data_IF_537958930149
#
_entry.id   IF_537958930149
#
_cell.length_a   1.000
_cell.length_b   1.000
_cell.length_c   1.000
_cell.angle_alpha   90.00
_cell.angle_beta   90.00
_cell.angle_gamma   90.00
#
_symmetry.space_group_name_H-M   'P 1'
#
loop_
_entity.id
_entity.type
_entity.pdbx_description
1 polymer ?
#
# COMPACT_ATOMS: atom_id res chain seq x y z
N UNK A 1 -10.93 67.61 8.69
CA UNK A 1 -9.66 68.13 8.89
C UNK A 1 -9.37 66.37 7.74
N UNK A 2 -9.04 67.12 6.51
CA UNK A 2 -8.46 66.13 5.65
C UNK A 2 -6.59 66.10 5.32
N UNK A 3 -6.14 64.97 4.57
CA UNK A 3 -4.68 64.70 4.08
C UNK A 3 -4.98 63.61 3.57
N UNK A 4 -4.99 62.91 2.58
CA UNK A 4 -3.96 62.88 1.31
C UNK A 4 -2.85 62.65 1.46
N UNK A 5 -2.49 61.24 0.85
CA UNK A 5 -1.47 60.89 -0.70
C UNK A 5 -0.04 60.96 0.28
N UNK A 6 1.13 59.51 -0.91
CA UNK A 6 1.08 59.41 -1.82
C UNK A 6 1.99 58.11 -1.99
N UNK A 7 1.57 56.83 -2.29
CA UNK A 7 2.04 56.23 -3.71
C UNK A 7 3.79 56.19 -3.48
N UNK A 8 4.35 55.27 -3.94
CA UNK A 8 5.57 54.39 -5.01
C UNK A 8 6.53 53.77 -3.99
N UNK A 9 6.95 52.52 -4.61
CA UNK A 9 6.93 52.00 -5.61
C UNK A 9 8.70 50.88 -5.82
N UNK A 10 8.10 49.65 -5.54
CA UNK A 10 9.39 48.67 -6.12
C UNK A 10 10.24 48.50 -5.06
N UNK A 11 11.40 47.11 -5.13
CA UNK A 11 11.01 46.19 -6.19
C UNK A 11 10.47 44.55 -5.98
N UNK A 12 10.73 43.90 -6.84
CA UNK A 12 10.17 42.64 -6.26
C UNK A 12 11.77 41.73 -6.29
N UNK A 13 12.05 40.88 -5.43
CA UNK A 13 12.08 39.31 -6.60
C UNK A 13 12.10 38.27 -6.48
N UNK A 14 12.02 37.41 -7.60
CA UNK A 14 12.08 36.51 -7.79
C UNK A 14 11.35 34.95 -7.55
N UNK A 15 10.49 34.41 -8.68
CA UNK A 15 10.09 33.43 -9.05
C UNK A 15 11.28 32.54 -8.87
N UNK A 16 11.17 30.95 -8.00
CA UNK A 16 11.26 29.46 -8.91
C UNK A 16 12.63 29.40 -9.33
N UNK A 17 13.30 29.22 -8.12
CA UNK A 17 14.62 28.36 -7.93
C UNK A 17 14.81 27.05 -7.21
N UNK A 18 14.46 26.71 -6.04
CA UNK A 18 14.57 25.90 -5.54
C UNK A 18 14.24 24.31 -5.94
N UNK A 19 12.90 24.44 -6.35
CA UNK A 19 12.35 23.00 -7.42
C UNK A 19 13.35 22.75 -9.00
N UNK A 20 13.63 23.73 -9.08
CA UNK A 20 14.40 23.45 -10.77
C UNK A 20 16.36 22.34 -10.16
N UNK A 21 16.80 22.75 -9.23
CA UNK A 21 17.64 22.32 -8.90
C UNK A 21 17.94 21.42 -8.38
N UNK A 22 16.58 20.45 -7.61
CA UNK A 22 16.94 19.56 -7.42
C UNK A 22 16.65 18.67 -8.48
N UNK A 23 15.74 18.63 -9.71
CA UNK A 23 15.41 17.84 -10.90
C UNK A 23 16.94 17.93 -11.36
N UNK A 24 17.45 18.98 -11.45
CA UNK A 24 18.90 18.97 -12.26
C UNK A 24 19.78 17.79 -11.32
N UNK A 25 20.06 17.89 -9.95
CA UNK A 25 20.62 16.72 -9.46
C UNK A 25 20.29 15.09 -9.55
N UNK A 26 19.00 15.10 -9.69
CA UNK A 26 18.27 13.36 -10.26
C UNK A 26 18.92 13.40 -11.32
N UNK A 27 19.36 14.09 -12.33
CA UNK A 27 19.69 14.62 -13.30
C UNK A 27 20.66 13.99 -14.01
N UNK A 28 21.69 14.21 -13.03
CA UNK A 28 23.24 14.44 -12.87
C UNK A 28 23.78 12.88 -12.65
N UNK A 29 22.93 11.85 -11.61
CA UNK A 29 24.09 10.75 -11.27
C UNK A 29 23.09 9.65 -12.43
N UNK A 30 22.54 9.93 -13.45
CA UNK A 30 22.09 8.49 -14.38
C UNK A 30 23.01 8.62 -15.52
N UNK A 31 24.24 9.35 -15.81
CA UNK A 31 24.89 9.51 -16.75
C UNK A 31 25.96 8.93 -16.96
N UNK A 32 26.20 7.91 -15.89
CA UNK A 32 27.23 7.25 -16.33
C UNK A 32 27.18 5.39 -17.11
N UNK A 33 25.65 5.51 -16.88
CA UNK A 33 25.26 3.99 -17.30
C UNK A 33 24.96 3.80 -18.77
N UNK A 34 24.70 5.15 -19.88
CA UNK A 34 24.27 4.88 -21.02
C UNK A 34 25.64 5.32 -21.95
N UNK A 35 26.72 5.13 -21.34
CA UNK A 35 27.77 5.35 -22.39
C UNK A 35 28.77 4.12 -22.67
N UNK A 36 28.13 2.77 -22.41
CA UNK A 36 28.80 1.54 -23.06
C UNK A 36 28.06 1.32 -24.11
N UNK A 37 28.00 1.75 -25.09
CA UNK A 37 27.55 0.97 -26.43
C UNK A 37 27.25 1.66 -27.81
N UNK A 38 28.50 2.47 -28.48
CA UNK A 38 28.26 3.20 -29.59
C UNK A 38 29.58 3.81 -30.13
N UNK A 39 30.01 2.97 -30.55
CA UNK A 39 31.16 3.68 -31.93
C UNK A 39 30.93 3.48 -32.86
N UNK A 40 30.48 4.87 -33.75
CA UNK A 40 30.22 4.73 -35.41
C UNK A 40 32.03 4.91 -35.91
N UNK A 41 32.46 4.52 -37.37
CA UNK A 41 33.61 4.72 -37.76
C UNK A 41 33.79 5.87 -38.06
N UNK A 42 35.33 6.31 -38.74
CA UNK A 42 35.90 7.24 -39.03
C UNK A 42 36.04 6.93 -40.66
N UNK A 43 34.81 7.29 -41.45
CA UNK A 43 35.56 7.33 -42.69
C UNK A 43 36.83 8.25 -43.46
N UNK A 44 37.74 8.59 -43.85
CA UNK A 44 38.70 9.66 -44.11
C UNK A 44 39.31 9.35 -45.72
N UNK A 45 38.90 9.94 -46.69
CA UNK A 45 39.04 9.45 -48.38
C UNK A 45 41.10 10.23 -48.61
N UNK A 46 41.14 9.63 -49.56
CA UNK A 46 42.13 10.14 -50.38
C UNK A 46 42.30 9.64 -52.04
N UNK A 47 42.87 10.19 -52.45
CA UNK A 47 42.53 10.46 -53.82
C UNK A 47 43.47 9.74 -54.79
N UNK A 48 43.16 9.58 -56.59
CA UNK A 48 43.31 8.64 -57.44
C UNK A 48 44.34 8.66 -58.04
N UNK A 49 44.85 7.45 -58.46
CA UNK A 49 45.66 6.67 -60.01
C UNK A 49 46.78 7.19 -60.22
N UNK A 50 48.00 6.45 -62.06
CA UNK A 50 47.26 5.41 -62.24
C UNK A 50 48.56 4.84 -62.28
N UNK A 51 48.47 3.28 -63.24
CA UNK A 51 49.63 2.07 -63.57
C UNK A 51 49.43 0.88 -64.31
N UNK A 52 49.36 0.89 -65.33
CA UNK A 52 49.75 -0.21 -65.96
C UNK A 52 49.06 -1.46 -65.90
N UNK A 53 48.41 -2.17 -67.32
CA UNK A 53 48.99 -3.53 -67.46
C UNK A 53 47.92 -4.68 -67.89
N UNK A 54 47.32 -4.25 -69.02
CA UNK A 54 47.34 -5.73 -70.18
C UNK A 54 46.21 -6.71 -70.24
N UNK A 55 45.72 -6.47 -70.96
CA UNK A 55 44.49 -7.79 -71.36
C UNK A 55 44.91 -9.20 -71.20
N UNK A 56 43.90 -10.05 -71.32
CA UNK A 56 42.14 -10.41 -72.70
C UNK A 56 41.29 -11.06 -72.08
N UNK A 57 40.04 -10.70 -72.58
CA UNK A 57 38.90 -11.28 -72.26
C UNK A 57 38.52 -13.07 -72.16
N UNK A 58 37.70 -13.11 -71.41
CA UNK A 58 36.88 -14.13 -71.42
C UNK A 58 35.55 -14.06 -70.83
N UNK A 59 34.32 -14.18 -71.80
CA UNK A 59 32.93 -14.74 -71.18
C UNK A 59 33.61 -16.06 -70.52
N UNK A 60 33.11 -16.50 -69.18
CA UNK A 60 32.41 -16.97 -68.13
C UNK A 60 31.84 -17.37 -67.46
N UNK A 61 30.48 -17.87 -67.62
CA UNK A 61 29.82 -18.77 -67.09
C UNK A 61 30.10 -18.84 -65.02
N UNK A 62 29.21 -18.14 -64.54
CA UNK A 62 29.26 -18.78 -63.12
C UNK A 62 28.29 -19.93 -63.32
N UNK A 63 28.41 -21.03 -63.83
CA UNK A 63 28.04 -22.19 -63.14
C UNK A 63 27.97 -22.09 -61.39
N UNK A 64 26.91 -23.10 -61.14
CA UNK A 64 26.67 -23.85 -59.12
C UNK A 64 27.84 -23.88 -58.77
N UNK A 65 28.08 -23.05 -57.44
CA UNK A 65 29.21 -23.09 -56.22
C UNK A 65 30.33 -21.77 -56.55
N UNK A 66 29.34 -20.55 -56.21
CA UNK A 66 29.93 -19.32 -54.99
C UNK A 66 29.18 -19.51 -54.01
N UNK A 67 30.44 -18.85 -53.05
CA UNK A 67 29.48 -18.43 -51.88
C UNK A 67 28.45 -17.05 -51.84
N UNK A 68 27.56 -16.71 -51.07
CA UNK A 68 26.75 -15.73 -50.95
C UNK A 68 27.72 -14.25 -50.65
N UNK A 69 27.35 -13.58 -51.58
CA UNK A 69 27.58 -12.10 -51.39
C UNK A 69 27.51 -11.46 -50.11
N UNK A 70 28.83 -10.59 -49.28
CA UNK A 70 28.57 -10.18 -48.05
C UNK A 70 27.38 -9.36 -47.55
N UNK A 71 27.47 -8.17 -48.71
CA UNK A 71 26.66 -6.90 -48.51
C UNK A 71 24.91 -7.62 -48.44
N UNK A 72 24.60 -8.81 -49.16
CA UNK A 72 23.14 -9.64 -48.28
C UNK A 72 22.83 -10.05 -47.35
N UNK A 73 23.41 -10.13 -46.74
CA UNK A 73 23.58 -10.23 -45.25
C UNK A 73 23.31 -9.72 -44.08
N UNK A 74 23.55 -8.18 -44.75
CA UNK A 74 23.83 -7.18 -43.88
C UNK A 74 22.38 -6.48 -44.05
N UNK A 75 21.77 -6.42 -45.07
CA UNK A 75 20.24 -6.23 -45.35
C UNK A 75 19.66 -6.71 -44.87
N UNK A 76 19.67 -8.37 -44.88
CA UNK A 76 18.76 -9.42 -44.32
C UNK A 76 18.35 -9.03 -42.21
N UNK A 77 20.14 -8.65 -42.07
CA UNK A 77 20.23 -8.32 -40.59
C UNK A 77 18.92 -7.33 -40.38
N UNK A 78 19.49 -6.36 -41.35
CA UNK A 78 19.12 -4.81 -40.69
C UNK A 78 17.34 -4.98 -41.19
N UNK A 79 16.95 -6.05 -41.76
CA UNK A 79 15.58 -5.81 -42.15
C UNK A 79 14.85 -6.90 -41.02
N UNK A 80 15.64 -7.93 -40.49
CA UNK A 80 15.09 -8.72 -39.20
C UNK A 80 15.03 -7.70 -38.26
N UNK A 81 16.19 -6.75 -37.60
CA UNK A 81 16.01 -5.95 -37.10
C UNK A 81 15.10 -4.74 -37.02
N UNK A 82 14.59 -4.75 -38.25
CA UNK A 82 13.40 -3.61 -38.36
C UNK A 82 12.45 -4.06 -38.16
N UNK A 83 11.86 -5.25 -38.43
CA UNK A 83 10.79 -6.61 -38.20
C UNK A 83 10.62 -6.89 -36.62
N UNK A 84 11.83 -7.06 -35.83
CA UNK A 84 11.56 -7.78 -35.05
C UNK A 84 11.46 -6.13 -33.61
N UNK A 85 11.98 -5.37 -33.69
CA UNK A 85 11.94 -4.25 -32.92
C UNK A 85 10.41 -3.54 -32.74
N UNK A 86 9.70 -3.18 -33.70
CA UNK A 86 8.23 -3.57 -33.27
C UNK A 86 7.40 -4.20 -32.62
N UNK A 87 7.84 -5.33 -32.87
CA UNK A 87 7.29 -6.59 -32.17
C UNK A 87 7.96 -6.90 -31.24
N UNK A 88 9.57 -6.51 -30.22
CA UNK A 88 9.68 -6.38 -28.78
C UNK A 88 9.06 -5.35 -28.59
N UNK A 89 8.58 -4.26 -29.40
CA UNK A 89 8.37 -3.45 -28.55
C UNK A 89 6.82 -3.46 -28.17
N UNK A 90 5.78 -4.12 -29.22
CA UNK A 90 4.46 -4.39 -29.00
C UNK A 90 4.67 -5.14 -27.74
N UNK A 91 5.72 -6.19 -27.56
CA UNK A 91 5.61 -7.52 -26.46
C UNK A 91 5.46 -7.08 -24.67
N UNK A 92 6.39 -5.77 -25.19
CA UNK A 92 7.28 -4.88 -23.80
C UNK A 92 5.91 -4.52 -23.33
N UNK A 93 5.41 -3.86 -24.19
CA UNK A 93 4.13 -2.66 -23.86
C UNK A 93 2.70 -3.33 -23.56
N UNK A 94 2.47 -5.03 -24.30
CA UNK A 94 1.65 -5.41 -23.83
C UNK A 94 2.17 -6.18 -22.06
N UNK A 95 3.14 -6.65 -21.97
CA UNK A 95 4.09 -6.85 -20.81
C UNK A 95 3.99 -5.55 -19.83
N UNK A 96 4.19 -4.48 -19.88
CA UNK A 96 3.90 -3.49 -19.59
C UNK A 96 2.07 -3.14 -19.07
N UNK A 97 1.32 -3.22 -19.66
CA UNK A 97 0.24 -3.34 -19.48
C UNK A 97 -0.40 -4.55 -18.38
N UNK A 98 0.34 -5.73 -18.46
CA UNK A 98 -0.10 -6.78 -17.41
C UNK A 98 0.33 -6.37 -16.42
N UNK A 99 1.83 -5.40 -16.47
CA UNK A 99 2.26 -5.24 -14.69
C UNK A 99 1.74 -4.39 -14.28
N UNK A 100 1.32 -3.24 -15.16
CA UNK A 100 -0.16 -2.10 -14.64
C UNK A 100 -1.48 -2.65 -13.76
N UNK A 101 -1.90 -3.92 -14.69
CA UNK A 101 -2.71 -4.35 -14.60
C UNK A 101 -2.97 -4.78 -13.31
N UNK A 102 -1.88 -5.68 -12.74
CA UNK A 102 -1.18 -6.38 -11.52
C UNK A 102 -0.94 -5.53 -10.74
N UNK A 103 -0.09 -4.23 -10.82
CA UNK A 103 -0.12 -3.51 -9.36
C UNK A 103 -1.46 -2.62 -9.41
N UNK A 104 -2.27 -2.49 -10.45
CA UNK A 104 -3.80 -2.48 -9.69
C UNK A 104 -4.56 -2.74 -9.04
N UNK A 105 -4.63 -4.33 -9.27
CA UNK A 105 -4.77 -5.09 -8.42
C UNK A 105 -4.73 -5.07 -7.79
N UNK A 106 -3.75 -5.64 -7.11
CA UNK A 106 -2.54 -5.43 -5.75
C UNK A 106 -2.84 -4.03 -4.86
N UNK A 107 -2.85 -2.67 -5.48
CA UNK A 107 -3.55 -1.80 -5.22
C UNK A 107 -5.01 -1.89 -4.50
N UNK A 108 -6.23 -2.55 -4.85
CA UNK A 108 -7.52 -2.88 -5.19
C UNK A 108 -7.26 -3.71 -3.66
N UNK A 109 -6.72 -4.80 -3.94
CA UNK A 109 -6.65 -5.96 -2.30
C UNK A 109 -5.95 -5.21 -1.42
N UNK A 110 -5.31 -4.38 -1.57
CA UNK A 110 -4.76 -3.83 -0.32
C UNK A 110 -5.58 -2.58 0.58
N UNK A 111 -6.70 -1.91 -0.55
CA UNK A 111 -7.51 -1.56 -0.49
C UNK A 111 -8.47 -1.84 0.66
N UNK A 112 -9.34 -2.88 0.08
CA UNK A 112 -10.06 -4.27 1.15
C UNK A 112 -9.29 -4.74 2.04
N UNK A 113 -8.22 -4.69 2.24
CA UNK A 113 -7.49 -5.46 3.47
C UNK A 113 -7.85 -4.43 4.31
N UNK A 114 -7.75 -2.93 4.04
CA UNK A 114 -7.84 -1.93 5.07
C UNK A 114 -9.44 -1.57 5.65
N UNK A 115 -9.88 -1.79 4.59
CA UNK A 115 -11.47 -1.81 4.67
C UNK A 115 -12.07 -2.39 5.47
N UNK A 116 -11.65 -3.70 5.70
CA UNK A 116 -12.17 -5.13 5.97
C UNK A 116 -11.28 -5.00 7.72
N UNK A 117 -10.48 -4.45 8.16
CA UNK A 117 -9.78 -4.05 9.10
C UNK A 117 -11.53 -3.33 10.09
N UNK A 118 -11.38 -1.80 8.71
CA UNK A 118 -12.33 -1.17 9.65
C UNK A 118 -13.79 -1.85 9.75
N UNK A 119 -14.24 -2.29 8.92
CA UNK A 119 -15.40 -3.33 9.16
C UNK A 119 -15.37 -4.11 10.21
N UNK A 120 -14.85 -5.01 10.61
CA UNK A 120 -14.27 -5.87 12.00
C UNK A 120 -14.49 -5.10 13.01
N UNK A 121 -13.93 -3.65 13.03
CA UNK A 121 -14.07 -2.94 13.88
C UNK A 121 -15.67 -2.50 14.37
N UNK A 122 -15.84 -1.93 13.50
CA UNK A 122 -17.42 -1.07 13.86
C UNK A 122 -17.86 -2.20 13.72
N UNK A 123 -18.33 -3.74 13.25
CA UNK A 123 -19.06 -4.72 13.48
C UNK A 123 -18.88 -5.40 14.93
N UNK A 124 -18.04 -5.39 15.67
CA UNK A 124 -17.78 -6.15 16.87
C UNK A 124 -18.08 -5.38 17.97
N UNK A 125 -18.06 -3.57 17.77
CA UNK A 125 -18.93 -2.68 18.55
C UNK A 125 -20.62 -3.40 18.69
N UNK A 126 -20.96 -3.55 17.61
CA UNK A 126 -22.62 -3.47 17.55
C UNK A 126 -23.05 -4.27 18.86
N UNK A 127 -22.75 -5.77 18.61
CA UNK A 127 -23.75 -6.88 19.47
C UNK A 127 -22.81 -6.28 21.00
N UNK A 128 -21.70 -5.76 21.22
CA UNK A 128 -20.90 -5.66 22.48
C UNK A 128 -21.68 -4.83 23.24
N UNK A 129 -22.05 -3.39 22.30
CA UNK A 129 -22.79 -2.20 23.00
C UNK A 129 -24.19 -2.20 23.25
N UNK A 130 -24.86 -3.31 22.08
CA UNK A 130 -26.30 -3.45 22.51
C UNK A 130 -26.55 -4.38 23.54
N UNK A 131 -25.87 -5.65 24.28
CA UNK A 131 -25.99 -6.34 26.06
C UNK A 131 -25.28 -5.51 26.61
N UNK A 132 -24.11 -4.52 26.52
CA UNK A 132 -24.05 -3.71 27.90
C UNK A 132 -24.63 -2.89 28.47
N UNK A 133 -24.72 -2.03 27.16
CA UNK A 133 -26.09 -0.85 27.47
C UNK A 133 -27.66 -1.07 27.10
N UNK A 134 -27.65 -2.82 27.27
CA UNK A 134 -29.34 -3.28 27.47
C UNK A 134 -30.20 -2.39 27.85
N UNK A 135 -30.23 -1.83 29.11
CA UNK A 135 -31.34 -1.39 29.81
C UNK A 135 -31.14 0.56 29.15
N UNK A 136 -30.07 1.15 28.74
CA UNK A 136 -29.88 2.25 28.65
C UNK A 136 -29.62 2.85 27.22
N UNK A 137 -30.84 3.31 26.02
CA UNK A 137 -30.62 2.81 24.97
C UNK A 137 -29.85 4.22 24.78
N UNK A 138 -30.15 5.82 25.18
CA UNK A 138 -29.49 6.82 25.00
C UNK A 138 -27.62 6.65 24.90
N UNK A 139 -26.86 6.09 25.79
CA UNK A 139 -25.32 6.04 25.57
C UNK A 139 -25.37 4.86 24.49
N UNK A 140 -26.16 3.67 24.31
CA UNK A 140 -25.75 2.79 23.14
C UNK A 140 -26.13 3.50 21.86
N UNK A 141 -27.03 4.17 21.70
CA UNK A 141 -27.16 5.13 20.29
C UNK A 141 -26.03 6.05 20.12
N UNK A 142 -24.99 6.96 21.08
CA UNK A 142 -24.67 7.87 21.03
C UNK A 142 -22.70 6.85 20.49
N UNK A 143 -22.58 5.90 21.20
CA UNK A 143 -21.55 5.34 21.04
C UNK A 143 -21.83 4.58 19.95
N UNK A 144 -22.59 3.58 19.21
CA UNK A 144 -23.16 3.23 18.11
C UNK A 144 -22.51 4.45 17.01
N UNK A 145 -23.20 5.53 17.09
CA UNK A 145 -23.09 6.58 16.14
C UNK A 145 -21.80 7.16 16.27
N UNK A 146 -20.87 7.47 16.86
CA UNK A 146 -19.69 7.69 17.23
C UNK A 146 -18.56 6.87 16.48
N UNK A 147 -18.64 5.33 16.76
CA UNK A 147 -18.04 4.28 16.26
C UNK A 147 -18.47 4.01 14.33
N UNK A 148 -18.96 4.34 14.47
CA UNK A 148 -19.95 4.50 12.70
C UNK A 148 -18.99 5.71 12.34
N UNK A 149 -19.21 6.65 12.67
CA UNK A 149 -18.04 8.20 12.15
C UNK A 149 -16.77 7.75 12.01
N UNK A 150 -16.00 7.12 13.12
CA UNK A 150 -15.07 7.09 12.92
C UNK A 150 -14.51 5.83 12.14
N UNK A 151 -15.40 4.62 12.29
CA UNK A 151 -15.28 3.93 11.24
C UNK A 151 -15.07 4.18 9.71
N UNK A 152 -16.28 4.51 9.69
CA UNK A 152 -16.54 5.16 8.07
C UNK A 152 -15.37 6.49 7.31
N UNK A 153 -14.87 7.50 8.12
CA UNK A 153 -14.07 8.02 8.31
C UNK A 153 -12.28 7.47 8.08
N UNK A 154 -12.07 6.26 8.80
CA UNK A 154 -11.06 5.67 8.61
C UNK A 154 -11.15 5.17 7.20
N UNK A 155 -12.25 4.22 6.73
CA UNK A 155 -12.81 3.75 5.46
C UNK A 155 -12.01 4.19 4.28
N UNK A 156 -12.52 6.16 4.46
CA UNK A 156 -12.33 6.42 3.39
C UNK A 156 -10.76 7.23 3.77
N UNK A 157 -10.13 7.26 4.49
CA UNK A 157 -8.70 7.30 4.79
C UNK A 157 -8.22 5.60 4.35
N UNK A 158 -8.11 4.83 4.02
CA UNK A 158 -7.91 3.77 3.92
C UNK A 158 -8.44 3.56 2.14
N UNK A 159 -8.88 4.13 1.59
CA UNK A 159 -9.24 4.22 0.03
C UNK A 159 -8.07 5.10 -0.55
N UNK A 160 -7.43 5.37 0.29
CA UNK A 160 -6.52 6.77 -0.03
C UNK A 160 -5.02 6.42 -0.59
N UNK A 161 -4.67 6.42 -2.12
CA UNK A 161 -3.36 6.10 -2.51
C UNK A 161 -2.27 6.58 -2.37
N UNK A 162 -1.93 7.38 -1.28
CA UNK A 162 -0.74 7.96 -0.64
C UNK A 162 -0.36 7.09 1.05
N UNK A 163 -2.10 6.51 1.59
CA UNK A 163 -1.69 6.09 2.58
C UNK A 163 -1.32 4.43 2.22
N UNK A 164 -1.46 3.80 0.84
CA UNK A 164 -1.27 2.85 1.07
C UNK A 164 0.59 2.69 0.61
N UNK A 165 1.19 3.65 1.01
CA UNK A 165 2.98 3.55 0.87
C UNK A 165 3.39 2.91 1.97
N UNK A 166 4.27 2.44 1.77
CA UNK A 166 4.94 1.93 2.90
C UNK A 166 5.55 3.32 4.33
N UNK A 167 5.69 4.45 3.82
CA UNK A 167 5.92 5.30 4.40
C UNK A 167 4.89 5.08 5.61
N UNK A 168 3.65 5.27 5.51
CA UNK A 168 2.73 5.71 6.26
C UNK A 168 2.20 4.71 7.26
N UNK A 169 3.09 3.36 7.48
CA UNK A 169 2.38 2.17 7.84
C UNK A 169 2.52 1.90 9.61
N UNK A 170 3.25 3.00 9.94
CA UNK A 170 2.78 3.66 11.55
C UNK A 170 1.78 3.81 11.69
N UNK A 171 0.82 5.06 10.53
CA UNK A 171 0.01 6.03 10.57
C UNK A 171 -1.50 4.88 10.12
N UNK A 172 -1.32 4.24 9.83
CA UNK A 172 -2.19 3.18 9.46
C UNK A 172 -2.61 2.43 10.92
N UNK A 173 -1.47 1.39 11.38
CA UNK A 173 -1.40 0.91 12.73
C UNK A 173 -2.23 1.91 13.21
N UNK A 174 -1.64 3.41 14.18
CA UNK A 174 -2.19 4.50 14.89
C UNK A 174 -3.75 4.49 14.52
N UNK A 175 -4.26 4.73 13.85
CA UNK A 175 -5.59 5.11 13.21
C UNK A 175 -6.30 3.82 13.44
N UNK A 176 -5.98 2.76 12.91
CA UNK A 176 -7.01 1.35 13.57
C UNK A 176 -6.85 1.27 15.06
N UNK A 177 -5.40 0.82 15.34
CA UNK A 177 -5.50 0.87 17.17
C UNK A 177 -6.43 1.71 17.82
N UNK A 178 -6.58 2.71 17.50
CA UNK A 178 -6.89 4.19 17.94
C UNK A 178 -8.67 4.28 17.95
N UNK A 179 -9.26 3.63 16.45
CA UNK A 179 -10.34 3.15 16.43
C UNK A 179 -10.70 1.69 17.08
N UNK A 180 -10.14 1.04 17.31
CA UNK A 180 -10.43 -0.32 18.62
C UNK A 180 -10.15 0.61 20.24
N UNK A 181 -9.16 1.15 20.26
CA UNK A 181 -9.35 1.86 21.62
C UNK A 181 -9.83 2.85 22.12
N UNK A 182 -10.75 3.27 20.80
CA UNK A 182 -11.74 4.42 21.35
C UNK A 182 -12.85 3.72 22.12
N UNK A 183 -13.02 2.04 22.20
CA UNK A 183 -13.70 1.32 22.96
C UNK A 183 -13.72 1.44 24.69
N UNK A 184 -12.37 1.94 24.79
CA UNK A 184 -11.89 2.45 26.36
C UNK A 184 -12.82 3.15 26.91
N UNK A 185 -13.50 4.47 26.11
CA UNK A 185 -14.89 5.52 26.55
C UNK A 185 -16.02 4.57 26.99
N UNK A 186 -16.63 4.26 26.25
CA UNK A 186 -17.94 3.00 26.77
C UNK A 186 -17.68 1.98 27.84
N UNK A 187 -16.28 1.49 27.95
CA UNK A 187 -15.99 0.41 28.81
C UNK A 187 -16.05 1.68 30.09
N UNK A 188 -15.59 2.30 30.14
CA UNK A 188 -15.51 2.78 31.30
C UNK A 188 -16.86 3.46 32.08
N UNK A 189 -17.24 3.95 30.78
CA UNK A 189 -18.96 4.83 31.50
C UNK A 189 -19.75 3.26 32.06
N UNK A 190 -19.95 2.61 31.16
CA UNK A 190 -20.34 0.83 31.77
C UNK A 190 -19.61 0.74 33.17
N UNK A 191 -18.66 0.90 33.14
CA UNK A 191 -17.85 0.52 34.73
C UNK A 191 -18.66 1.37 35.92
N UNK A 192 -18.54 2.63 35.68
CA UNK A 192 -19.24 4.00 36.32
C UNK A 192 -20.55 3.82 36.57
N UNK A 193 -21.52 3.25 35.15
CA UNK A 193 -22.86 3.06 35.78
C UNK A 193 -23.32 1.80 36.51
N UNK A 194 -22.79 0.64 35.64
CA UNK A 194 -23.00 -0.78 36.88
C UNK A 194 -22.57 -0.78 37.90
N UNK A 195 -21.04 -0.31 38.06
CA UNK A 195 -20.26 -0.70 39.17
C UNK A 195 -19.42 -1.95 38.76
N UNK A 196 -18.06 -1.54 39.62
CA UNK A 196 -16.95 -2.41 39.34
C UNK A 196 -17.32 -4.17 39.45
N UNK A 197 -17.51 -4.10 40.11
CA UNK A 197 -18.07 -5.70 40.87
C UNK A 197 -19.41 -6.43 39.76
N UNK A 198 -19.83 -5.85 39.22
CA UNK A 198 -20.92 -6.29 37.65
C UNK A 198 -20.06 -6.46 36.40
N UNK A 199 -19.06 -5.19 36.61
CA UNK A 199 -18.14 -5.32 35.45
C UNK A 199 -17.44 -6.17 35.72
N UNK A 200 -16.96 -6.93 36.61
CA UNK A 200 -15.39 -7.83 36.78
C UNK A 200 -16.25 -8.91 36.74
N UNK A 201 -17.88 -9.24 37.08
CA UNK A 201 -18.20 -10.56 37.76
C UNK A 201 -18.73 -11.37 36.64
N UNK A 202 -19.53 -10.29 35.59
CA UNK A 202 -20.11 -10.70 34.42
C UNK A 202 -19.06 -11.08 33.45
N UNK A 203 -18.09 -11.26 33.55
CA UNK A 203 -16.81 -12.01 32.71
C UNK A 203 -15.98 -10.89 31.34
N UNK A 204 -16.57 -9.97 31.15
CA UNK A 204 -16.36 -9.32 29.93
C UNK A 204 -15.10 -8.67 30.40
N UNK A 205 -14.46 -7.87 31.71
CA UNK A 205 -13.28 -7.41 31.22
C UNK A 205 -11.85 -8.63 31.44
N UNK A 206 -11.78 -9.49 31.28
CA UNK A 206 -10.82 -10.49 31.28
C UNK A 206 -10.66 -10.80 29.93
N UNK A 207 -11.91 -10.90 28.88
CA UNK A 207 -11.89 -11.54 27.59
C UNK A 207 -11.45 -9.73 27.24
N UNK A 208 -12.57 -8.74 27.31
CA UNK A 208 -11.57 -7.48 26.94
C UNK A 208 -9.96 -7.36 26.58
N UNK A 209 -9.65 -7.58 28.30
CA UNK A 209 -8.25 -7.17 28.14
C UNK A 209 -7.34 -8.30 27.67
N UNK A 210 -7.17 -9.51 27.46
CA UNK A 210 -7.17 -10.24 26.78
C UNK A 210 -7.13 -10.21 24.91
N UNK A 211 -7.99 -9.68 24.27
CA UNK A 211 -8.62 -9.01 23.25
C UNK A 211 -7.74 -7.83 23.04
N UNK A 212 -7.41 -6.97 24.00
CA UNK A 212 -6.95 -5.74 23.92
C UNK A 212 -4.70 -6.19 23.72
N UNK A 213 -4.76 -7.34 24.30
CA UNK A 213 -3.63 -7.55 24.12
C UNK A 213 -3.05 -8.34 22.91
N UNK A 214 -3.91 -9.15 22.77
CA UNK A 214 -3.14 -9.60 21.35
C UNK A 214 -3.53 -8.89 20.42
N UNK A 215 -4.70 -7.55 20.40
CA UNK A 215 -4.52 -6.41 19.42
C UNK A 215 -3.50 -5.42 19.22
N UNK A 216 -2.50 -4.87 20.48
CA UNK A 216 -1.33 -4.08 20.31
C UNK A 216 -0.37 -4.90 20.08
N UNK A 217 -0.57 -6.48 20.76
CA UNK A 217 0.73 -7.55 20.00
C UNK A 217 0.94 -7.60 19.00
N UNK A 218 -0.35 -7.58 17.95
CA UNK A 218 -0.30 -7.58 16.64
C UNK A 218 -0.15 -6.84 15.76
N UNK A 219 -0.26 -5.52 16.28
CA UNK A 219 -0.02 -4.13 15.34
C UNK A 219 1.26 -3.99 16.22
N UNK A 220 1.48 -3.87 17.18
CA UNK A 220 3.08 -3.76 17.46
C UNK A 220 4.26 -4.52 16.69
N UNK A 221 4.01 -5.94 16.11
CA UNK A 221 4.47 -6.75 15.79
C UNK A 221 4.42 -6.59 13.96
N UNK A 222 3.33 -6.09 13.60
CA UNK A 222 3.33 -5.52 12.14
C UNK A 222 3.83 -4.16 11.74
N UNK A 223 3.57 -3.26 12.69
CA UNK A 223 4.69 -1.97 12.68
C UNK A 223 5.90 -2.23 12.67
N UNK A 224 6.54 -3.02 13.39
CA UNK A 224 8.05 -3.50 14.32
C UNK A 224 8.75 -4.60 12.78
N UNK A 225 7.81 -5.25 12.01
CA UNK A 225 8.56 -6.30 11.22
C UNK A 225 9.19 -7.37 11.77
N UNK A 226 8.64 -7.53 12.73
CA UNK A 226 9.02 -8.72 13.54
C UNK A 226 8.80 -10.25 13.54
N UNK A 227 9.24 -11.19 13.33
CA UNK A 227 10.81 -11.34 13.85
C UNK A 227 11.77 -11.42 12.25
N UNK A 228 10.87 -11.05 10.93
CA UNK A 228 11.84 -10.79 10.03
C UNK A 228 12.79 -9.71 9.76
N UNK A 229 12.64 -8.89 10.25
CA UNK A 229 13.24 -7.88 10.66
C UNK A 229 14.86 -8.17 11.39
N UNK A 230 15.00 -9.16 12.08
CA UNK A 230 15.97 -10.23 12.64
C UNK A 230 16.64 -11.26 12.20
N UNK A 231 15.97 -11.42 11.10
CA UNK A 231 16.47 -12.52 10.37
C UNK A 231 15.83 -12.42 8.78
N UNK A 232 16.76 -11.84 8.11
CA UNK A 232 16.10 -11.90 6.76
C UNK A 232 16.41 -12.73 5.93
N UNK A 233 15.76 -12.76 4.72
CA UNK A 233 15.41 -14.28 4.02
C UNK A 233 15.14 -15.62 4.41
N UNK A 234 14.66 -15.46 6.22
CA UNK A 234 14.31 -16.90 7.00
C UNK A 234 13.30 -17.22 6.88
N UNK A 235 12.29 -15.77 6.85
CA UNK A 235 10.86 -15.82 7.00
C UNK A 235 10.34 -15.00 5.65
N UNK A 236 10.60 -15.79 4.83
CA UNK A 236 9.90 -15.24 3.44
C UNK A 236 9.00 -15.14 2.93
N UNK A 237 8.32 -16.96 3.58
CA UNK A 237 7.34 -17.99 3.45
C UNK A 237 6.12 -17.98 4.18
N UNK A 238 7.01 -18.47 5.51
CA UNK A 238 5.99 -18.63 6.67
C UNK A 238 6.65 -17.69 7.77
N UNK A 239 5.52 -17.35 9.13
CA UNK A 239 6.00 -16.92 10.05
C UNK A 239 6.31 -15.29 9.60
N UNK A 240 5.66 -14.25 8.53
CA UNK A 240 5.88 -13.21 8.62
C UNK A 240 4.99 -12.20 9.66
N UNK A 241 5.90 -11.33 9.49
CA UNK A 241 4.72 -10.70 10.94
C UNK A 241 3.38 -10.65 10.38
N UNK A 242 3.43 -9.85 8.72
CA UNK A 242 2.28 -9.91 8.43
C UNK A 242 0.93 -11.13 8.68
N UNK A 243 1.58 -12.33 8.52
CA UNK A 243 0.76 -13.29 8.85
C UNK A 243 0.57 -13.87 10.30
N UNK A 244 1.49 -13.42 11.35
CA UNK A 244 0.97 -13.22 12.58
C UNK A 244 0.19 -12.96 13.09
N UNK A 245 0.55 -11.10 12.35
CA UNK A 245 -0.52 -10.04 12.13
C UNK A 245 -2.16 -10.81 12.10
N UNK A 246 -2.36 -11.29 10.93
CA UNK A 246 -3.52 -12.53 10.62
C UNK A 246 -4.36 -13.12 11.86
N UNK A 247 -3.33 -14.06 12.03
CA UNK A 247 -3.73 -15.13 13.26
C UNK A 247 -3.87 -14.35 14.47
N UNK A 248 -3.65 -13.43 14.69
CA UNK A 248 -3.37 -12.74 16.04
C UNK A 248 -4.34 -11.72 16.18
N UNK A 249 -5.25 -11.44 14.46
CA UNK A 249 -7.08 -11.00 14.81
C UNK A 249 -7.66 -12.09 14.35
N UNK A 250 -7.41 -13.26 14.08
CA UNK A 250 -8.72 -13.97 13.74
C UNK A 250 -9.15 -14.55 15.28
N UNK A 251 -7.69 -14.83 15.96
CA UNK A 251 -7.79 -15.52 17.28
C UNK A 251 -8.29 -14.27 18.39
N UNK A 252 -8.31 -12.57 18.05
CA UNK A 252 -8.86 -12.00 18.71
C UNK A 252 -10.41 -12.06 18.51
N UNK A 253 -10.67 -12.41 17.23
CA UNK A 253 -12.07 -11.73 16.49
C UNK A 253 -12.63 -13.04 17.27
N UNK A 254 -11.97 -14.33 17.31
CA UNK A 254 -12.35 -15.75 17.87
C UNK A 254 -12.69 -15.51 19.72
N UNK A 255 -12.06 -14.46 20.56
CA UNK A 255 -12.02 -14.33 21.64
C UNK A 255 -13.45 -13.01 22.28
N UNK A 256 -13.27 -11.96 20.89
CA UNK A 256 -14.56 -10.94 20.96
C UNK A 256 -15.62 -11.96 21.08
N UNK A 257 -15.95 -12.64 20.03
CA UNK A 257 -17.17 -13.45 19.75
C UNK A 257 -17.42 -14.37 21.11
N UNK A 258 -16.67 -14.89 21.78
CA UNK A 258 -16.67 -16.08 22.71
C UNK A 258 -17.01 -14.60 24.23
N UNK A 259 -16.64 -13.86 24.56
CA UNK A 259 -17.26 -12.71 25.09
C UNK A 259 -18.48 -12.46 25.32
N UNK A 260 -18.68 -11.92 23.89
CA UNK A 260 -20.42 -11.09 23.82
C UNK A 260 -20.90 -12.91 23.70
N UNK A 261 -20.75 -13.76 23.39
CA UNK A 261 -21.79 -14.97 23.65
C UNK A 261 -22.04 -15.21 25.05
N UNK A 262 -21.18 -14.85 25.94
CA UNK A 262 -21.06 -14.74 27.56
C UNK A 262 -21.90 -14.17 27.76
N UNK A 263 -22.23 -12.79 27.09
CA UNK A 263 -22.86 -11.47 27.80
C UNK A 263 -23.83 -12.03 27.07
N UNK A 264 -24.40 -12.28 25.72
CA UNK A 264 -25.63 -12.85 25.78
C UNK A 264 -26.03 -13.67 26.68
N UNK A 265 -25.28 -14.92 26.74
CA UNK A 265 -26.49 -15.63 27.84
C UNK A 265 -26.79 -15.40 29.01
N UNK A 266 -25.51 -14.63 29.93
CA UNK A 266 -26.12 -14.16 30.82
C UNK A 266 -27.34 -13.34 30.55
N UNK A 267 -27.81 -12.34 29.31
CA UNK A 267 -29.08 -11.80 29.54
C UNK A 267 -29.76 -12.47 29.17
N UNK A 268 -29.92 -13.96 28.75
CA UNK A 268 -30.82 -14.97 28.52
C UNK A 268 -31.30 -15.19 29.36
N UNK A 269 -30.57 -15.39 30.51
CA UNK A 269 -30.87 -16.15 31.94
C UNK A 269 -31.65 -15.31 32.96
N UNK A 270 -31.88 -13.30 32.47
CA UNK A 270 -32.67 -12.43 33.13
C UNK A 270 -33.67 -12.48 32.30
N UNK A 271 -33.69 -12.92 31.23
CA UNK A 271 -35.01 -13.08 31.18
C UNK A 271 -35.46 -11.60 30.36
N UNK A 272 -34.24 -11.01 30.02
CA UNK A 272 -34.55 -9.18 29.22
C UNK A 272 -34.89 -8.58 30.32
N UNK A 273 -35.29 -8.86 31.22
CA UNK A 273 -35.37 -8.18 32.78
C UNK A 273 -34.13 -6.83 32.54
N UNK A 274 -35.05 -5.54 32.54
CA UNK A 274 -34.33 -4.06 33.18
C UNK A 274 -34.56 -3.61 34.59
N UNK A 275 -34.99 -4.34 35.39
CA UNK A 275 -34.76 -3.88 36.70
C UNK A 275 -34.02 -3.52 37.72
N UNK A 276 -33.98 -2.47 37.58
CA UNK A 276 -32.92 -1.21 39.00
C UNK A 276 -33.14 -2.03 40.35
N UNK A 277 -32.29 -1.97 40.99
CA UNK A 277 -32.45 -2.54 42.08
C UNK A 277 -32.96 -4.30 42.48
N UNK A 278 -31.78 -4.90 43.30
CA UNK A 278 -31.92 -6.07 44.06
C UNK A 278 -31.51 -7.46 43.89
N UNK A 279 -30.48 -7.53 43.35
CA UNK A 279 -30.19 -9.47 43.36
C UNK A 279 -28.53 -8.96 43.27
N UNK A 280 -27.93 -8.32 43.58
CA UNK A 280 -26.12 -7.88 43.91
C UNK A 280 -26.32 -7.42 45.56
#
# INVERSE_FOLDING_TARGET
MASRKASAAGPGPALGAAGRDRAHLELAELGPLLEEKGEPGAAGARVAAPGAGVAPERLLWCGAEDPPCPAAREEEEEVVRVLTLPLQAHHAMEKMEEFVYKVQEAAASSRLDYSGIALLIMGSFVPWLYYSFYCSPQPRLIYLSIVCVLGISAIIVAQWDRFATPKHRQTRAGVFLGLGLSGVVPTMHFTIAEGFVKATTVGQMGWFFLMAVMYITGAGLYAARIPERFFPGKFDIWFQSHQIFHVLVVAAAFVHFYGVSNLQEFRYGLEGGCTDDSLL
#
